data_IF_945370751538
#
_entry.id   IF_945370751538
#
_cell.length_a   1.000
_cell.length_b   1.000
_cell.length_c   1.000
_cell.angle_alpha   90.00
_cell.angle_beta   90.00
_cell.angle_gamma   90.00
#
_symmetry.space_group_name_H-M   'P 1'
#
loop_
_entity.id
_entity.type
_entity.pdbx_description
1 polymer ?
#
# COMPACT_ATOMS: atom_id res chain seq x y z
N UNK A 1 12.75 -9.62 16.35
CA UNK A 1 13.19 -8.45 16.43
C UNK A 1 14.15 -8.24 15.30
N UNK A 2 13.82 -7.64 14.37
CA UNK A 2 14.78 -7.12 13.09
C UNK A 2 15.36 -5.51 13.49
N UNK A 3 17.07 -5.65 14.05
CA UNK A 3 17.61 -4.64 13.95
C UNK A 3 18.09 -4.46 12.79
N UNK A 4 18.34 -4.04 11.55
CA UNK A 4 18.60 -3.26 10.63
C UNK A 4 19.48 -2.21 10.93
N UNK A 5 20.48 -1.80 10.87
CA UNK A 5 21.43 -0.31 10.77
C UNK A 5 21.47 0.48 10.32
N UNK A 6 21.07 2.06 10.98
CA UNK A 6 21.00 3.39 10.37
C UNK A 6 20.14 4.41 11.26
N UNK A 7 19.60 4.11 12.53
CA UNK A 7 19.23 4.86 13.05
C UNK A 7 19.28 5.23 14.54
N UNK A 8 19.69 6.92 14.70
CA UNK A 8 19.82 7.72 15.89
C UNK A 8 18.29 7.95 16.15
N UNK A 9 17.50 7.62 16.43
CA UNK A 9 16.02 8.00 17.34
C UNK A 9 15.25 7.15 17.83
N UNK A 10 14.81 6.50 18.71
CA UNK A 10 13.81 5.81 18.98
C UNK A 10 12.15 6.50 18.40
N UNK A 11 12.14 7.69 18.02
CA UNK A 11 11.28 8.28 17.28
C UNK A 11 10.79 7.94 15.93
N UNK A 12 11.67 7.32 15.27
CA UNK A 12 11.46 6.71 13.78
C UNK A 12 10.71 5.32 14.00
N UNK A 13 10.96 4.89 15.47
CA UNK A 13 10.16 3.49 15.02
C UNK A 13 8.74 3.19 14.95
N UNK A 14 7.45 4.47 15.21
CA UNK A 14 5.83 4.40 15.17
C UNK A 14 5.91 4.42 13.64
N UNK A 15 6.50 5.61 13.24
CA UNK A 15 6.65 5.91 11.83
C UNK A 15 6.94 4.87 10.94
N UNK A 16 7.71 3.79 10.57
CA UNK A 16 8.47 2.91 10.31
C UNK A 16 7.61 1.35 10.29
N UNK A 17 6.94 1.43 12.12
CA UNK A 17 5.65 -0.26 11.97
C UNK A 17 4.53 0.41 11.44
N UNK A 18 4.01 2.25 11.11
CA UNK A 18 2.88 2.30 10.40
C UNK A 18 3.17 1.91 8.94
N UNK A 19 4.05 2.41 8.29
CA UNK A 19 4.68 2.24 6.80
C UNK A 19 4.68 1.07 6.89
N UNK A 20 5.58 -0.08 7.17
CA UNK A 20 5.55 -1.70 7.41
C UNK A 20 3.84 -1.93 7.09
N UNK A 21 2.54 -1.39 8.31
CA UNK A 21 1.73 -2.19 7.68
C UNK A 21 1.28 -1.60 6.88
N UNK A 22 1.33 -0.37 6.10
CA UNK A 22 0.39 0.03 4.88
C UNK A 22 0.99 -0.96 3.88
N UNK A 23 2.17 -0.76 3.98
CA UNK A 23 2.72 -1.96 2.34
C UNK A 23 2.47 -3.40 2.64
N UNK A 24 1.96 -3.49 4.28
CA UNK A 24 1.57 -5.37 3.58
C UNK A 24 0.14 -5.32 3.35
N UNK A 25 -0.75 -4.15 4.34
CA UNK A 25 -2.46 -3.92 3.28
C UNK A 25 -2.34 -4.14 2.34
N UNK A 26 -1.50 -3.08 1.62
CA UNK A 26 -1.70 -3.32 0.00
C UNK A 26 -0.99 -4.32 -1.01
N UNK A 27 -0.60 -4.84 -0.46
CA UNK A 27 0.08 -6.67 -0.94
C UNK A 27 -1.52 -7.00 -0.37
N UNK A 28 -2.23 -7.27 0.67
CA UNK A 28 -3.13 -8.21 0.96
C UNK A 28 -4.26 -7.67 -0.20
N UNK A 29 -4.23 -6.72 -0.37
CA UNK A 29 -5.38 -6.27 -0.87
C UNK A 29 -5.21 -6.27 -2.45
N UNK A 30 -4.15 -6.39 -3.14
CA UNK A 30 -3.75 -6.67 -4.58
C UNK A 30 -3.91 -7.97 -4.93
N UNK A 31 -3.57 -8.84 -3.86
CA UNK A 31 -3.50 -10.42 -3.59
C UNK A 31 -4.48 -11.25 -3.39
N UNK A 32 -5.58 -10.88 -3.08
CA UNK A 32 -6.40 -11.69 -2.75
C UNK A 32 -6.93 -12.55 -3.27
N UNK A 33 -7.12 -12.60 -4.72
CA UNK A 33 -7.28 -13.71 -5.27
C UNK A 33 -6.44 -14.83 -5.60
N UNK A 34 -4.82 -14.76 -5.47
CA UNK A 34 -3.72 -15.59 -5.65
C UNK A 34 -3.53 -15.94 -4.07
N UNK A 35 -3.63 -15.19 -3.37
CA UNK A 35 -4.26 -15.68 -1.76
C UNK A 35 -5.10 -17.39 -1.58
N UNK A 36 -6.30 -16.42 -1.71
CA UNK A 36 -7.47 -17.65 -2.16
C UNK A 36 -7.16 -18.80 -2.75
N UNK A 37 -6.52 -18.83 -4.14
CA UNK A 37 -5.93 -20.10 -4.76
C UNK A 37 -5.15 -20.57 -4.02
N UNK A 38 -4.18 -20.30 -2.93
CA UNK A 38 -3.60 -20.73 -2.42
C UNK A 38 -3.92 -21.49 -1.08
N UNK A 39 -5.10 -21.17 -0.72
CA UNK A 39 -5.89 -21.45 0.34
C UNK A 39 -6.03 -20.71 1.69
N UNK A 40 -5.64 -18.83 1.28
CA UNK A 40 -5.68 -18.64 2.35
C UNK A 40 -6.26 -17.21 2.30
N UNK A 41 -7.00 -16.66 3.32
CA UNK A 41 -7.69 -15.27 3.85
C UNK A 41 -6.83 -14.44 4.78
N UNK A 42 -6.51 -13.21 4.05
CA UNK A 42 -6.40 -12.57 5.39
C UNK A 42 -6.58 -11.36 5.62
N UNK A 43 -8.27 -11.32 4.85
CA UNK A 43 -8.83 -10.12 5.13
C UNK A 43 -9.95 -10.23 6.55
N UNK A 44 -9.80 -9.52 7.33
CA UNK A 44 -10.68 -9.12 8.46
C UNK A 44 -12.20 -9.76 8.38
N UNK A 45 -12.35 -10.54 9.14
CA UNK A 45 -13.67 -11.74 9.18
C UNK A 45 -14.98 -10.84 9.77
N UNK A 46 -14.73 -10.28 10.69
CA UNK A 46 -15.44 -9.24 11.23
C UNK A 46 -15.77 -8.25 10.02
N UNK A 47 -15.29 -7.79 9.47
CA UNK A 47 -15.03 -6.69 8.92
C UNK A 47 -15.26 -6.91 7.15
N UNK A 48 -15.30 -7.83 6.79
CA UNK A 48 -15.96 -8.75 5.57
C UNK A 48 -17.59 -8.87 6.32
N UNK A 49 -18.22 -9.41 7.16
CA UNK A 49 -19.56 -9.38 7.80
C UNK A 49 -19.70 -8.72 7.79
N UNK A 50 -19.42 -7.33 8.48
CA UNK A 50 -20.22 -5.56 8.62
C UNK A 50 -20.41 -5.32 6.74
N UNK A 51 -19.85 -5.44 6.33
CA UNK A 51 -20.33 -5.66 4.75
C UNK A 51 -21.56 -6.29 3.90
N UNK A 52 -21.54 -7.37 5.07
CA UNK A 52 -22.48 -8.46 4.44
C UNK A 52 -21.43 -9.83 3.86
N UNK A 53 -20.06 -9.47 3.39
CA UNK A 53 -19.39 -10.21 2.56
C UNK A 53 -19.21 -11.51 3.64
N UNK A 54 -18.72 -12.62 2.95
CA UNK A 54 -18.08 -13.64 2.92
C UNK A 54 -17.15 -14.40 2.21
N UNK A 55 -16.41 -15.25 2.79
CA UNK A 55 -15.61 -16.03 2.05
C UNK A 55 -16.00 -16.42 1.28
N UNK A 56 -17.03 -17.32 0.58
CA UNK A 56 -17.80 -17.49 -0.64
C UNK A 56 -18.33 -16.47 -1.57
N UNK A 57 -18.16 -15.08 -1.18
CA UNK A 57 -18.27 -13.93 -2.30
C UNK A 57 -16.70 -13.99 -3.13
N UNK A 58 -15.55 -14.00 -2.24
CA UNK A 58 -14.20 -13.85 -2.49
C UNK A 58 -14.01 -15.25 -3.45
N UNK A 59 -14.59 -16.52 -2.99
CA UNK A 59 -14.70 -17.58 -3.86
C UNK A 59 -15.29 -17.64 -5.59
N UNK A 60 -16.43 -16.68 -5.02
CA UNK A 60 -17.24 -16.71 -6.40
C UNK A 60 -16.72 -15.63 -8.04
N UNK A 61 -15.64 -14.94 -6.72
CA UNK A 61 -14.78 -13.58 -7.85
C UNK A 61 -15.56 -13.09 -8.25
N UNK A 62 -16.57 -11.93 -7.69
CA UNK A 62 -17.26 -11.38 -8.29
C UNK A 62 -17.59 -9.80 -7.58
N UNK A 63 -16.78 -8.65 -7.98
CA UNK A 63 -17.38 -7.69 -7.83
C UNK A 63 -18.50 -7.09 -7.97
N UNK A 64 -19.53 -7.30 -6.36
CA UNK A 64 -20.55 -6.01 -6.36
C UNK A 64 -20.39 -5.32 -5.78
N UNK A 65 -21.55 -4.27 -5.51
CA UNK A 65 -21.23 -3.33 -5.23
C UNK A 65 -20.89 -3.26 -3.17
N UNK A 66 -21.44 -4.31 -2.88
CA UNK A 66 -21.07 -4.30 -1.11
C UNK A 66 -18.81 -4.73 -1.20
N UNK A 67 -19.06 -5.62 -2.22
CA UNK A 67 -17.75 -5.72 -2.27
C UNK A 67 -16.77 -4.08 -2.69
N UNK A 68 -17.47 -3.48 -3.72
CA UNK A 68 -16.46 -1.94 -3.89
C UNK A 68 -16.35 -1.05 -2.60
N UNK A 69 -17.64 -1.20 -1.53
CA UNK A 69 -17.78 -0.75 -0.72
C UNK A 69 -16.53 -0.99 0.38
N UNK A 70 -16.20 -2.32 0.36
CA UNK A 70 -15.60 -3.22 1.14
C UNK A 70 -13.73 -2.63 0.89
N UNK A 71 -13.25 -2.34 -0.14
CA UNK A 71 -12.79 -2.63 -0.83
C UNK A 71 -12.10 -0.67 -0.66
N UNK A 72 -12.73 0.01 -0.79
CA UNK A 72 -13.25 1.23 -0.63
C UNK A 72 -12.72 1.48 0.79
N UNK A 73 -13.36 1.09 1.86
CA UNK A 73 -12.80 0.96 3.16
C UNK A 73 -11.26 0.58 3.41
N UNK A 74 -11.16 -0.32 3.10
CA UNK A 74 -9.65 -1.19 3.51
C UNK A 74 -8.51 -0.23 2.95
N UNK A 75 -8.72 0.56 1.68
CA UNK A 75 -7.83 1.17 0.80
C UNK A 75 -8.03 2.30 1.59
N UNK A 76 -8.82 2.98 2.20
CA UNK A 76 -8.88 4.23 2.58
C UNK A 76 -8.30 4.23 4.06
N UNK A 77 -8.12 3.24 4.45
CA UNK A 77 -7.27 2.69 6.10
C UNK A 77 -5.40 2.77 5.57
N UNK A 78 -5.24 2.03 4.55
CA UNK A 78 -4.24 2.31 4.01
C UNK A 78 -3.34 3.13 3.58
N UNK A 79 -4.15 4.45 2.61
CA UNK A 79 -4.03 5.84 2.96
C UNK A 79 -3.58 6.23 4.13
N UNK A 80 -4.64 6.22 4.86
CA UNK A 80 -4.15 7.19 6.24
C UNK A 80 -3.01 6.55 6.96
N UNK A 81 -2.78 5.17 6.87
CA UNK A 81 -1.48 4.32 7.65
C UNK A 81 -0.30 5.18 6.68
N UNK A 82 -0.16 5.01 5.56
CA UNK A 82 1.21 6.23 4.51
C UNK A 82 0.76 7.07 5.10
N UNK A 83 -0.10 8.27 5.14
CA UNK A 83 -0.20 9.65 5.55
C UNK A 83 0.55 9.89 6.97
N UNK A 84 -0.06 8.96 8.00
CA UNK A 84 0.52 8.77 9.43
C UNK A 84 2.31 8.36 9.46
N UNK A 85 2.62 7.88 8.58
CA UNK A 85 3.80 7.23 8.15
C UNK A 85 4.91 8.34 7.49
N UNK A 86 4.44 9.12 6.62
CA UNK A 86 4.71 10.47 6.01
C UNK A 86 6.21 10.92 6.62
N UNK A 87 5.79 11.82 7.81
CA UNK A 87 6.43 12.39 8.69
C UNK A 87 7.59 12.06 9.40
N UNK A 88 7.82 10.44 9.56
CA UNK A 88 8.89 9.92 10.05
C UNK A 88 9.94 9.97 8.53
N UNK A 89 9.81 10.20 7.62
CA UNK A 89 10.81 10.07 6.20
C UNK A 89 11.91 11.03 6.56
N UNK A 90 11.23 12.49 6.69
CA UNK A 90 12.00 13.19 7.22
C UNK A 90 13.47 13.07 8.67
N UNK A 91 12.81 11.89 9.50
CA UNK A 91 14.09 11.23 10.47
C UNK A 91 15.48 10.97 9.67
N UNK A 92 14.97 10.21 8.31
CA UNK A 92 15.70 9.54 8.04
C UNK A 92 17.08 10.28 7.27
N UNK A 93 18.45 9.40 6.85
CA UNK A 93 19.13 10.18 5.82
C UNK A 93 18.80 10.79 4.48
N UNK A 94 19.91 11.11 4.02
CA UNK A 94 19.59 11.63 2.98
C UNK A 94 19.34 10.26 1.97
N UNK A 95 19.71 9.54 1.55
CA UNK A 95 19.55 8.71 0.78
C UNK A 95 18.39 7.44 1.25
N UNK A 96 17.97 7.15 2.70
CA UNK A 96 16.93 6.48 3.40
C UNK A 96 15.73 7.45 2.68
N UNK A 97 15.57 8.83 3.21
CA UNK A 97 15.06 9.72 2.42
C UNK A 97 13.97 8.81 1.22
N UNK A 98 14.96 9.59 0.45
CA UNK A 98 14.78 9.21 -1.48
C UNK A 98 14.24 7.79 -1.56
N UNK A 99 14.63 6.81 -1.08
CA UNK A 99 14.56 5.27 -1.60
C UNK A 99 13.15 4.89 -0.71
N UNK A 100 12.74 5.34 0.42
CA UNK A 100 11.62 5.13 1.30
C UNK A 100 10.60 6.04 0.69
N UNK A 101 10.97 6.92 0.41
CA UNK A 101 9.72 7.95 -0.22
C UNK A 101 9.13 7.80 -1.37
N UNK A 102 10.21 7.17 -2.76
CA UNK A 102 9.94 6.51 -3.81
C UNK A 102 9.14 4.83 -3.91
N UNK A 103 9.22 4.45 -2.60
CA UNK A 103 8.48 2.85 -2.54
C UNK A 103 7.73 2.93 -1.77
N UNK A 104 7.17 4.06 -1.06
CA UNK A 104 5.92 4.68 -0.40
C UNK A 104 4.75 4.86 -1.40
N UNK A 105 5.01 5.97 -2.08
CA UNK A 105 4.62 6.35 -3.44
C UNK A 105 4.38 5.78 -4.51
N UNK A 106 5.17 4.50 -4.26
CA UNK A 106 5.13 3.52 -6.08
C UNK A 106 4.51 2.38 -5.20
N UNK A 107 4.13 1.87 -3.50
CA UNK A 107 3.34 0.56 -3.64
C UNK A 107 1.62 1.97 -3.33
N UNK A 108 1.79 2.69 -3.05
CA UNK A 108 0.40 4.02 -2.95
C UNK A 108 -0.25 3.91 -4.05
N UNK A 109 0.52 3.81 -5.42
CA UNK A 109 -0.13 4.11 -6.50
C UNK A 109 -0.69 2.57 -6.96
N UNK A 110 -0.11 1.67 -6.34
CA UNK A 110 -1.50 -0.14 -6.39
C UNK A 110 -2.50 0.41 -6.08
N UNK A 111 -2.89 1.09 -4.84
CA UNK A 111 -4.72 1.01 -4.24
C UNK A 111 -4.95 2.29 -5.81
N UNK A 112 -4.28 2.94 -6.38
CA UNK A 112 -5.25 4.07 -7.42
C UNK A 112 -5.47 2.74 -8.31
N UNK A 113 -4.65 1.96 -8.45
CA UNK A 113 -4.88 0.74 -9.72
C UNK A 113 -5.70 0.16 -9.47
N UNK A 114 -5.82 -0.41 -8.07
CA UNK A 114 -7.34 -1.06 -7.69
C UNK A 114 -8.38 -0.47 -8.33
N UNK A 115 -8.06 0.80 -7.28
CA UNK A 115 -9.44 1.53 -8.26
C UNK A 115 -10.15 1.87 -9.38
N UNK A 116 -8.68 2.08 -10.11
CA UNK A 116 -9.04 2.33 -11.50
C UNK A 116 -9.39 1.10 -12.03
N UNK A 117 -9.36 0.16 -11.82
CA UNK A 117 -9.80 -1.38 -12.29
C UNK A 117 -11.29 -1.81 -11.70
N UNK A 118 -11.52 -0.92 -11.02
CA UNK A 118 -12.89 -0.86 -10.41
C UNK A 118 -12.86 -2.14 -9.64
N UNK A 119 -12.12 -1.69 -8.28
CA UNK A 119 -11.76 -3.44 -7.53
C UNK A 119 -11.73 -4.22 -7.67
N UNK A 120 -11.14 -4.58 -8.84
CA UNK A 120 -11.59 -6.03 -9.77
C UNK A 120 -10.23 -7.09 -9.52
N UNK A 121 -10.02 -7.41 -8.26
CA UNK A 121 -8.64 -8.33 -7.75
C UNK A 121 -8.52 -9.51 -8.27
N UNK A 122 -9.92 -10.15 -8.62
CA UNK A 122 -9.71 -11.26 -9.07
C UNK A 122 -9.41 -11.49 -10.46
N UNK A 123 -10.13 -10.18 -11.59
CA UNK A 123 -9.34 -10.85 -12.64
C UNK A 123 -8.60 -10.38 -13.49
N UNK A 124 -7.43 -9.23 -12.58
CA UNK A 124 -6.85 -8.59 -12.51
C UNK A 124 -5.97 -8.25 -11.07
N UNK A 125 -4.27 -8.46 -11.52
CA UNK A 125 -3.64 -8.44 -10.62
C UNK A 125 -3.06 -7.09 -10.86
N UNK A 126 -3.20 -6.10 -9.84
CA UNK A 126 -2.62 -4.73 -10.09
C UNK A 126 -1.37 -4.46 -9.56
N UNK A 127 -1.16 -4.19 -10.73
CA UNK A 127 1.03 -3.78 -11.06
C UNK A 127 0.85 -2.49 -11.38
N UNK A 128 1.97 -2.21 -10.92
CA UNK A 128 2.40 -0.96 -11.81
C UNK A 128 3.16 -0.95 -13.28
N UNK A 129 2.59 -1.25 -13.96
CA UNK A 129 2.91 -1.19 -15.09
C UNK A 129 4.20 -0.53 -15.35
N UNK A 130 5.20 -0.98 -15.97
CA UNK A 130 6.63 -0.59 -16.18
C UNK A 130 6.50 1.44 -16.71
N UNK A 131 5.35 1.56 -17.34
CA UNK A 131 5.17 2.95 -17.66
C UNK A 131 5.00 3.82 -16.68
N UNK A 132 4.67 3.45 -15.49
CA UNK A 132 4.09 4.53 -14.32
C UNK A 132 5.43 4.62 -13.72
N UNK A 133 6.65 3.49 -13.18
CA UNK A 133 7.72 3.48 -13.15
C UNK A 133 8.36 4.72 -14.12
N UNK A 134 8.16 4.93 -15.14
CA UNK A 134 9.11 5.51 -15.65
C UNK A 134 8.32 6.91 -16.04
N UNK A 135 7.56 7.50 -15.79
CA UNK A 135 6.35 8.53 -16.00
C UNK A 135 6.85 9.72 -14.56
N UNK A 136 7.13 8.55 -13.37
CA UNK A 136 7.57 9.42 -12.14
C UNK A 136 9.20 9.88 -11.78
N UNK A 137 9.91 9.09 -12.74
CA UNK A 137 11.47 9.75 -12.71
C UNK A 137 11.82 10.47 -12.36
N UNK A 138 11.06 11.86 -13.61
CA UNK A 138 11.24 13.40 -13.46
C UNK A 138 11.21 13.70 -12.09
N UNK A 139 10.05 13.56 -11.66
CA UNK A 139 9.59 14.16 -10.43
C UNK A 139 10.20 13.73 -9.48
N UNK A 140 10.73 12.48 -8.86
CA UNK A 140 11.80 11.97 -8.19
C UNK A 140 12.81 12.66 -8.26
N UNK A 141 13.92 12.77 -9.35
CA UNK A 141 14.86 13.41 -9.89
C UNK A 141 14.72 15.63 -9.45
N UNK A 142 13.52 16.04 -9.45
CA UNK A 142 13.61 17.33 -9.61
C UNK A 142 13.23 17.79 -7.97
N UNK A 143 12.45 16.40 -6.90
CA UNK A 143 12.53 16.60 -5.63
C UNK A 143 13.65 16.14 -5.16
N UNK A 144 14.71 15.69 -5.48
CA UNK A 144 16.12 15.66 -5.04
C UNK A 144 16.93 16.50 -5.41
N UNK A 145 16.67 17.65 -6.49
CA UNK A 145 17.32 18.56 -6.28
C UNK A 145 16.85 19.97 -5.94
N UNK A 146 15.50 20.03 -5.26
CA UNK A 146 15.25 21.12 -4.32
C UNK A 146 15.52 21.05 -3.11
N UNK A 147 15.90 19.67 -2.69
CA UNK A 147 16.45 19.50 -0.85
C UNK A 147 17.87 19.48 -0.90
N UNK A 148 18.69 19.78 -2.02
CA UNK A 148 20.44 20.02 -1.99
C UNK A 148 20.41 21.63 -1.88
N UNK A 149 19.45 22.55 -1.94
CA UNK A 149 19.68 24.11 -1.38
C UNK A 149 18.83 24.37 -0.34
N UNK A 150 19.80 23.94 1.10
CA UNK A 150 19.53 24.95 1.77
C UNK A 150 20.43 24.37 3.21
#
# INVERSE_FOLDING_TARGET
AMHIIGFESNEAIPYAVRLGVALQLTNILRDIAEDWQAGRVYLPQDELAAFGLTESDIAAGRVTDRWRAFMRFQIQRTRDLYDEAMPGIALLDKDGRLAITAAAELYRGILDDIELNDYNVFGYRAHLTIWDKLSRLPAIWLLSRSLTRS
#
